data_IF_649088484606
#
_entry.id   IF_649088484606
#
_cell.length_a   1.000
_cell.length_b   1.000
_cell.length_c   1.000
_cell.angle_alpha   90.00
_cell.angle_beta   90.00
_cell.angle_gamma   90.00
#
_symmetry.space_group_name_H-M   'P 1'
#
loop_
_entity.id
_entity.type
_entity.pdbx_description
1 polymer ?
#
# COMPACT_ATOMS: atom_id res chain seq x y z
N UNK A 1 -14.56 21.94 -14.30
CA UNK A 1 -14.39 20.82 -14.04
C UNK A 1 -13.12 21.17 -13.25
N UNK A 2 -13.35 21.15 -12.41
CA UNK A 2 -11.83 21.58 -11.00
C UNK A 2 -10.69 20.67 -11.61
N UNK A 3 -9.75 21.67 -12.20
CA UNK A 3 -7.85 21.04 -12.40
C UNK A 3 -7.08 20.88 -11.64
N UNK A 4 -6.24 20.35 -11.52
CA UNK A 4 -4.98 20.02 -10.90
C UNK A 4 -4.26 21.77 -11.21
N UNK A 5 -4.03 22.27 -9.91
CA UNK A 5 -3.26 23.78 -10.48
C UNK A 5 -1.79 23.34 -11.69
N UNK A 6 -1.51 23.81 -12.61
CA UNK A 6 -0.85 23.78 -13.43
C UNK A 6 0.51 24.74 -13.16
N UNK A 7 1.78 23.82 -13.11
CA UNK A 7 2.31 24.31 -12.94
C UNK A 7 2.84 25.41 -14.16
N UNK A 8 3.26 27.00 -13.27
CA UNK A 8 4.25 28.02 -14.19
C UNK A 8 4.88 27.51 -15.56
N UNK A 9 5.01 28.23 -16.65
CA UNK A 9 6.28 27.93 -17.31
C UNK A 9 7.56 28.20 -16.74
N UNK A 10 7.54 29.10 -15.95
CA UNK A 10 9.14 29.64 -15.20
C UNK A 10 9.78 28.47 -14.29
N UNK A 11 8.12 27.96 -13.76
CA UNK A 11 8.39 26.45 -12.65
C UNK A 11 8.55 25.53 -13.48
N UNK A 12 8.28 25.11 -14.19
CA UNK A 12 8.49 23.97 -15.53
C UNK A 12 9.75 24.04 -16.13
N UNK A 13 10.33 25.00 -16.19
CA UNK A 13 11.91 25.11 -16.89
C UNK A 13 12.41 25.04 -15.81
N UNK A 14 12.57 25.61 -14.93
CA UNK A 14 13.39 25.96 -13.49
C UNK A 14 13.80 24.42 -13.19
N UNK A 15 12.39 23.61 -12.90
CA UNK A 15 13.03 22.08 -12.22
C UNK A 15 13.72 21.04 -13.47
N UNK A 16 13.24 21.21 -15.01
CA UNK A 16 13.76 20.80 -15.86
C UNK A 16 15.74 20.91 -15.48
N UNK A 17 15.78 22.27 -16.02
CA UNK A 17 17.01 22.96 -15.65
C UNK A 17 17.86 22.57 -14.31
N UNK A 18 16.87 22.63 -13.02
CA UNK A 18 17.73 21.94 -12.08
C UNK A 18 18.17 20.32 -12.01
N UNK A 19 17.00 19.68 -12.39
CA UNK A 19 16.98 18.53 -12.39
C UNK A 19 18.37 18.02 -13.68
N UNK A 20 18.65 18.87 -14.76
CA UNK A 20 19.59 18.07 -15.40
C UNK A 20 21.31 18.68 -14.88
N UNK A 21 21.53 19.58 -13.39
CA UNK A 21 22.31 19.57 -12.52
C UNK A 21 22.46 18.84 -11.64
N UNK A 22 21.60 17.66 -11.06
CA UNK A 22 21.59 16.68 -10.38
C UNK A 22 20.56 17.35 -8.67
N UNK A 23 19.95 18.62 -9.20
CA UNK A 23 19.35 19.14 -7.68
C UNK A 23 17.79 18.91 -7.97
N UNK A 24 17.89 18.28 -6.84
CA UNK A 24 15.85 18.52 -6.45
C UNK A 24 15.55 19.70 -5.80
N UNK A 25 14.48 20.35 -6.11
CA UNK A 25 13.99 21.36 -4.88
C UNK A 25 13.93 20.73 -3.47
N UNK A 26 13.82 19.87 -2.89
CA UNK A 26 13.94 19.30 -1.73
C UNK A 26 15.24 19.22 -1.40
N UNK A 27 16.15 19.23 -1.52
CA UNK A 27 17.14 19.60 -1.36
C UNK A 27 17.84 17.57 -1.40
N UNK A 28 16.73 16.16 -1.66
CA UNK A 28 17.21 14.84 -1.62
C UNK A 28 18.18 14.74 -2.83
N UNK A 29 18.51 13.39 -2.59
CA UNK A 29 19.34 12.74 -4.18
C UNK A 29 18.17 12.11 -5.17
N UNK A 30 18.81 12.05 -6.31
CA UNK A 30 17.62 11.49 -6.86
C UNK A 30 17.69 9.91 -6.65
N UNK A 31 17.92 9.23 -5.86
CA UNK A 31 17.67 7.75 -5.74
C UNK A 31 17.15 7.93 -4.23
N UNK A 32 16.77 8.75 -3.51
CA UNK A 32 16.19 8.99 -2.54
C UNK A 32 15.00 9.00 -2.17
N UNK A 33 14.16 8.24 -1.14
CA UNK A 33 12.71 8.59 -0.05
C UNK A 33 12.94 9.83 0.53
N UNK A 34 10.83 10.04 0.14
CA UNK A 34 11.08 10.75 1.16
C UNK A 34 10.92 10.48 2.63
N UNK A 35 11.03 10.91 4.00
CA UNK A 35 10.89 10.26 5.10
C UNK A 35 9.55 9.93 5.64
N UNK A 36 9.43 8.39 5.67
CA UNK A 36 8.49 7.69 6.11
C UNK A 36 7.94 7.51 7.05
N UNK A 37 6.69 7.51 7.82
CA UNK A 37 5.89 7.87 8.72
C UNK A 37 4.96 6.64 8.86
N UNK A 38 5.13 5.50 9.94
CA UNK A 38 3.73 4.72 9.40
C UNK A 38 3.33 4.78 11.28
N UNK A 39 1.98 4.83 11.30
CA UNK A 39 1.11 4.75 12.57
C UNK A 39 0.01 3.81 12.63
N UNK A 40 0.14 3.17 13.38
CA UNK A 40 -0.92 2.01 13.62
C UNK A 40 -2.05 2.84 14.62
N UNK A 41 -3.20 2.62 14.12
CA UNK A 41 -5.03 2.83 14.66
C UNK A 41 -4.81 1.85 15.89
N UNK A 42 -5.65 2.45 17.05
CA UNK A 42 -5.89 1.58 17.93
C UNK A 42 -6.61 -0.01 17.74
N UNK A 43 -7.65 -0.10 16.78
CA UNK A 43 -7.88 -1.11 16.27
C UNK A 43 -6.85 -1.68 15.42
N UNK A 44 -7.03 -3.07 15.50
CA UNK A 44 -6.18 -3.72 14.26
C UNK A 44 -6.49 -3.82 12.63
N UNK A 45 -5.71 -3.50 11.94
CA UNK A 45 -5.54 -3.13 10.63
C UNK A 45 -6.28 -1.68 10.45
N UNK A 46 -5.96 -0.60 10.78
CA UNK A 46 -5.96 0.51 10.63
C UNK A 46 -4.66 0.78 10.97
N UNK A 47 -4.20 1.53 9.53
CA UNK A 47 -2.86 2.10 9.50
C UNK A 47 -2.88 3.59 9.05
N UNK A 48 -1.84 4.42 9.31
CA UNK A 48 -2.09 5.72 8.70
C UNK A 48 -0.49 5.72 7.93
N UNK A 49 -0.14 6.26 6.96
CA UNK A 49 1.19 6.29 6.39
C UNK A 49 1.01 7.36 5.57
N UNK A 50 2.22 8.34 6.22
CA UNK A 50 3.10 9.82 5.68
C UNK A 50 3.96 9.75 4.81
N UNK A 51 4.39 9.50 4.13
CA UNK A 51 4.83 9.78 3.07
C UNK A 51 5.35 11.25 2.49
N UNK A 52 6.46 11.77 3.50
CA UNK A 52 6.36 13.57 3.51
C UNK A 52 5.46 14.14 3.41
N UNK A 53 4.33 15.42 2.84
CA UNK A 53 3.25 15.22 2.85
C UNK A 53 1.87 14.51 2.27
N UNK A 54 2.18 13.45 1.43
CA UNK A 54 1.45 12.46 1.21
C UNK A 54 0.69 11.78 1.96
N UNK A 55 -0.09 11.47 2.62
CA UNK A 55 -0.89 10.81 3.90
C UNK A 55 -1.73 9.87 3.28
N UNK A 56 -2.14 8.49 3.16
CA UNK A 56 -3.05 7.79 3.30
C UNK A 56 -3.30 6.86 4.52
N UNK A 57 -5.04 6.87 4.65
CA UNK A 57 -5.07 5.70 5.91
C UNK A 57 -5.64 4.29 5.24
N UNK A 58 -5.34 3.24 5.65
CA UNK A 58 -5.73 1.96 5.02
C UNK A 58 -6.21 1.52 6.50
N UNK A 59 -8.06 0.53 5.85
CA UNK A 59 -8.62 0.31 6.87
C UNK A 59 -9.03 -1.53 6.76
N UNK A 60 -8.54 -2.53 6.87
CA UNK A 60 -9.39 -3.43 7.01
C UNK A 60 -10.25 -4.12 7.48
N UNK A 61 -11.40 -4.06 7.06
CA UNK A 61 -12.74 -5.12 7.38
C UNK A 61 -12.44 -6.66 6.93
N UNK A 62 -13.34 -7.73 7.86
CA UNK A 62 -13.26 -9.09 7.60
C UNK A 62 -14.56 -9.03 7.51
N UNK A 63 -15.72 -10.39 6.95
CA UNK A 63 -16.94 -10.31 7.20
C UNK A 63 -16.94 -11.92 6.76
N UNK A 64 -18.06 -12.68 7.28
CA UNK A 64 -18.38 -14.43 6.69
C UNK A 64 -18.81 -14.06 5.69
N UNK A 65 -19.08 -14.62 4.25
CA UNK A 65 -20.07 -14.69 3.00
C UNK A 65 -20.04 -15.94 2.43
N UNK A 66 -20.50 -15.96 1.39
CA UNK A 66 -20.58 -17.17 0.75
C UNK A 66 -19.26 -17.20 -0.47
N UNK A 67 -18.32 -18.17 -1.02
CA UNK A 67 -17.40 -17.90 -1.79
C UNK A 67 -17.92 -18.12 -2.83
N UNK A 68 -17.22 -17.43 -4.19
CA UNK A 68 -17.59 -17.50 -5.56
C UNK A 68 -17.58 -18.94 -6.50
N UNK A 69 -18.97 -19.30 -6.60
CA UNK A 69 -19.25 -20.55 -7.31
C UNK A 69 -17.69 -21.23 -8.56
N UNK A 70 -16.78 -20.58 -8.77
CA UNK A 70 -15.82 -20.94 -9.86
C UNK A 70 -15.19 -21.39 -8.97
N UNK A 71 -14.83 -21.21 -6.77
CA UNK A 71 -13.46 -21.31 -6.44
C UNK A 71 -13.95 -21.26 -5.05
N UNK A 72 -14.75 -22.55 -4.90
CA UNK A 72 -15.38 -22.41 -3.18
C UNK A 72 -14.65 -22.71 -2.19
N UNK A 73 -13.09 -22.96 -2.69
CA UNK A 73 -11.82 -23.19 -1.55
C UNK A 73 -11.49 -22.22 -0.96
N UNK A 74 -11.75 -21.00 -2.02
CA UNK A 74 -10.82 -19.62 -1.49
C UNK A 74 -11.77 -18.82 -1.26
N UNK A 75 -11.34 -18.26 0.17
CA UNK A 75 -11.94 -16.45 0.28
C UNK A 75 -11.91 -15.74 -0.45
N UNK A 76 -12.68 -14.58 -0.44
CA UNK A 76 -13.09 -13.50 -1.11
C UNK A 76 -11.62 -12.30 -0.45
N UNK A 77 -10.93 -11.50 -1.08
CA UNK A 77 -10.08 -10.33 -1.29
C UNK A 77 -10.59 -9.38 -1.68
N UNK A 78 -10.71 -8.20 -1.69
CA UNK A 78 -11.73 -7.17 -2.16
C UNK A 78 -10.17 -5.92 -1.83
N UNK A 79 -9.82 -5.10 -2.38
CA UNK A 79 -9.11 -4.03 -2.34
C UNK A 79 -9.74 -2.71 -2.89
N UNK A 80 -10.13 -1.52 -2.41
CA UNK A 80 -11.02 -0.58 -2.61
C UNK A 80 -10.32 0.62 -2.81
N UNK A 81 -9.63 1.48 -3.51
CA UNK A 81 -9.27 2.39 -3.14
C UNK A 81 -10.19 4.02 -3.55
N UNK A 82 -10.04 4.72 -2.63
CA UNK A 82 -11.44 6.06 -2.58
C UNK A 82 -10.22 7.27 -2.83
N UNK A 83 -10.30 8.12 -3.54
CA UNK A 83 -9.40 9.55 -3.68
C UNK A 83 -10.88 10.54 -3.32
N UNK A 84 -10.17 10.67 -1.87
CA UNK A 84 -11.11 12.21 -1.95
C UNK A 84 -10.70 13.47 -2.04
N UNK A 85 -11.89 14.35 -2.58
CA UNK A 85 -11.76 15.66 -3.15
C UNK A 85 -10.86 16.26 -1.70
N UNK A 86 -10.79 16.01 -0.79
CA UNK A 86 -9.59 16.02 0.00
C UNK A 86 -8.27 16.35 -0.24
N UNK A 87 -7.99 14.75 -0.71
CA UNK A 87 -6.64 15.00 -1.80
C UNK A 87 -6.00 16.03 -2.67
N UNK A 88 -6.48 16.43 -3.18
CA UNK A 88 -6.47 17.02 -4.49
C UNK A 88 -8.26 17.59 -4.75
N UNK A 89 -7.81 18.92 -5.27
CA UNK A 89 -9.21 19.39 -5.32
C UNK A 89 -9.92 18.80 -7.31
N UNK A 90 -8.78 18.19 -7.92
CA UNK A 90 -9.21 17.72 -9.14
C UNK A 90 -10.09 16.14 -9.06
N UNK A 91 -9.88 15.55 -7.59
CA UNK A 91 -10.79 14.47 -7.50
C UNK A 91 -12.31 14.93 -7.27
N UNK A 92 -13.09 14.01 -7.66
CA UNK A 92 -14.62 14.31 -7.33
C UNK A 92 -15.06 13.04 -7.56
N UNK A 93 -15.76 13.25 -6.39
CA UNK A 93 -16.66 11.76 -5.71
C UNK A 93 -17.36 11.13 -6.32
N UNK A 94 -17.19 9.76 -6.66
CA UNK A 94 -17.78 8.77 -7.35
C UNK A 94 -17.92 8.77 -8.76
N UNK A 95 -16.67 9.94 -9.27
CA UNK A 95 -16.18 9.45 -10.83
C UNK A 95 -15.01 8.98 -10.82
N UNK A 96 -14.26 7.60 -11.15
CA UNK A 96 -13.18 7.30 -11.12
C UNK A 96 -12.68 7.80 -12.46
N UNK A 97 -11.47 8.83 -11.77
CA UNK A 97 -10.48 8.98 -12.74
C UNK A 97 -9.51 8.40 -13.21
N UNK A 98 -8.74 8.83 -14.15
CA UNK A 98 -7.43 7.68 -14.74
C UNK A 98 -6.84 7.11 -14.20
N UNK A 99 -6.55 7.92 -13.24
CA UNK A 99 -5.34 7.76 -11.93
C UNK A 99 -5.80 7.09 -10.97
N UNK A 100 -7.03 6.85 -10.53
CA UNK A 100 -7.73 6.22 -9.50
C UNK A 100 -7.89 4.58 -10.31
N UNK A 101 -8.03 4.99 -11.43
CA UNK A 101 -8.20 3.10 -12.27
C UNK A 101 -6.99 2.44 -12.13
N UNK A 102 -6.09 3.07 -12.49
CA UNK A 102 -4.52 2.94 -12.67
C UNK A 102 -4.32 2.77 -11.20
N UNK A 103 -4.50 3.37 -10.52
CA UNK A 103 -3.63 3.27 -8.84
C UNK A 103 -4.58 1.67 -8.20
N UNK A 104 -5.93 1.98 -8.88
CA UNK A 104 -6.81 0.41 -7.69
C UNK A 104 -6.08 -0.71 -8.58
N UNK A 105 -5.87 -1.02 -9.89
CA UNK A 105 -5.53 -2.05 -11.00
C UNK A 105 -3.92 -2.72 -10.14
N UNK A 106 -3.28 -1.54 -10.21
CA UNK A 106 -1.63 -1.51 -10.19
C UNK A 106 -2.05 -2.26 -8.70
N UNK A 107 -2.61 -1.71 -7.54
CA UNK A 107 -2.55 -2.46 -5.92
C UNK A 107 -3.15 -3.80 -6.13
N UNK A 108 -3.74 -4.21 -6.96
CA UNK A 108 -4.86 -5.05 -7.02
C UNK A 108 -3.66 -6.67 -7.94
N UNK A 109 -2.87 -5.80 -8.85
CA UNK A 109 -2.10 -7.42 -9.35
C UNK A 109 -1.00 -7.20 -8.70
N UNK A 110 -0.93 -6.12 -7.69
CA UNK A 110 0.73 -6.20 -6.70
C UNK A 110 -0.07 -7.14 -5.64
N UNK A 111 -0.81 -7.21 -5.02
CA UNK A 111 -1.08 -7.82 -4.07
C UNK A 111 -1.87 -8.82 -4.10
N UNK A 112 -2.93 -8.47 -4.64
CA UNK A 112 -3.38 -10.27 -5.28
C UNK A 112 -2.74 -11.06 -6.14
N UNK A 113 -2.99 -10.71 -6.98
CA UNK A 113 -1.98 -11.55 -8.41
C UNK A 113 -0.86 -12.00 -7.71
N UNK A 114 0.06 -11.43 -7.23
CA UNK A 114 1.15 -11.87 -6.34
C UNK A 114 0.70 -13.45 -5.27
N UNK A 115 -0.26 -13.08 -5.03
CA UNK A 115 -0.64 -14.15 -3.65
C UNK A 115 -0.06 -13.91 -2.36
N UNK A 116 0.02 -12.34 -2.15
CA UNK A 116 0.75 -12.10 -0.90
C UNK A 116 0.07 -12.83 0.24
N UNK A 117 -1.31 -12.74 0.19
CA UNK A 117 -2.35 -13.70 0.91
C UNK A 117 -2.96 -14.68 0.38
N UNK A 118 -2.52 -15.29 1.73
CA UNK A 118 -3.33 -16.66 1.45
C UNK A 118 -4.89 -16.89 1.72
N UNK A 119 -5.06 -16.97 0.75
CA UNK A 119 -6.69 -17.12 0.45
C UNK A 119 -7.74 -18.27 0.61
N UNK A 120 -6.95 -19.53 0.86
CA UNK A 120 -7.47 -20.59 0.50
C UNK A 120 -7.62 -20.77 2.67
N UNK A 121 -6.55 -20.28 3.46
CA UNK A 121 -6.50 -19.97 4.81
C UNK A 121 -8.16 -19.48 5.10
N UNK A 122 -8.97 -18.40 4.44
CA UNK A 122 -9.64 -18.12 4.49
C UNK A 122 -11.08 -18.82 4.44
N UNK A 123 -11.14 -19.95 3.61
CA UNK A 123 -12.01 -21.03 3.59
C UNK A 123 -12.90 -21.42 4.86
N UNK A 124 -13.95 -21.61 5.26
CA UNK A 124 -14.17 -22.32 6.51
C UNK A 124 -14.93 -23.57 6.47
N UNK A 125 -15.96 -23.26 5.08
CA UNK A 125 -17.16 -24.46 4.70
C UNK A 125 -16.91 -23.96 3.38
N UNK A 126 -15.65 -25.16 2.50
CA UNK A 126 -16.53 -25.51 1.00
C UNK A 126 -17.38 -24.39 0.42
N UNK A 127 -17.68 -24.26 -0.08
CA UNK A 127 -18.69 -23.74 -1.22
C UNK A 127 -19.83 -22.79 -0.29
N UNK A 128 -19.77 -22.81 1.24
CA UNK A 128 -21.03 -22.28 1.84
C UNK A 128 -20.15 -20.83 2.84
N UNK A 129 -19.46 -21.68 3.28
CA UNK A 129 -19.15 -20.00 4.01
C UNK A 129 -17.29 -19.78 3.89
N UNK A 130 -16.78 -18.58 3.41
CA UNK A 130 -15.49 -17.92 3.57
C UNK A 130 -15.47 -16.97 4.27
N UNK A 131 -14.93 -16.17 4.68
CA UNK A 131 -14.00 -14.87 5.01
C UNK A 131 -13.87 -14.57 3.94
N UNK A 132 -14.31 -13.11 3.93
CA UNK A 132 -14.71 -11.70 3.08
C UNK A 132 -13.35 -10.47 3.80
N UNK A 133 -12.34 -10.38 2.80
CA UNK A 133 -11.33 -9.95 3.63
C UNK A 133 -11.39 -8.26 2.55
N UNK A 134 -12.19 -6.94 2.75
CA UNK A 134 -11.65 -5.88 2.23
C UNK A 134 -10.74 -4.87 2.68
N UNK A 135 -10.03 -4.16 1.64
CA UNK A 135 -8.98 -3.36 2.00
C UNK A 135 -9.65 -2.07 1.73
N UNK A 136 -9.59 -1.11 2.55
CA UNK A 136 -10.29 0.26 2.21
C UNK A 136 -9.22 1.33 2.09
N UNK A 137 -8.69 1.83 1.08
CA UNK A 137 -8.04 3.02 1.58
C UNK A 137 -8.07 4.40 0.87
N UNK A 138 -7.95 5.03 1.80
CA UNK A 138 -8.62 6.70 2.09
C UNK A 138 -7.54 7.37 1.41
N UNK A 139 -7.59 8.10 0.77
CA UNK A 139 -6.15 9.33 0.37
C UNK A 139 -6.56 10.58 0.87
N UNK A 140 -6.02 10.85 1.96
CA UNK A 140 -6.04 12.14 2.67
C UNK A 140 -5.24 13.09 1.99
N UNK A 141 -4.40 13.31 1.73
CA UNK A 141 -3.16 14.46 1.17
C UNK A 141 -2.39 13.48 0.17
N UNK A 142 -2.73 14.78 -1.17
CA UNK A 142 -1.72 14.12 -2.25
C UNK A 142 -0.28 15.06 -2.51
N UNK A 143 0.33 14.67 -2.45
CA UNK A 143 1.38 15.40 -3.11
C UNK A 143 2.59 14.39 -3.97
N UNK A 144 2.21 13.34 -4.55
CA UNK A 144 3.09 13.26 -5.76
C UNK A 144 3.24 11.37 -4.73
N UNK A 145 4.06 10.46 -5.37
CA UNK A 145 3.68 8.88 -5.33
C UNK A 145 2.67 7.90 -4.44
N UNK A 146 1.64 8.17 -4.73
CA UNK A 146 0.49 7.25 -4.63
C UNK A 146 0.74 5.77 -4.29
N UNK A 147 1.52 5.38 -5.16
CA UNK A 147 1.39 3.89 -5.68
C UNK A 147 2.18 3.72 -4.75
N UNK A 148 3.81 3.93 -4.42
CA UNK A 148 4.45 3.07 -3.65
C UNK A 148 3.84 3.34 -1.75
N UNK A 149 3.19 4.75 -1.61
CA UNK A 149 2.47 4.84 -0.16
C UNK A 149 1.43 4.22 0.16
N UNK A 150 0.66 3.76 -1.17
CA UNK A 150 -0.74 3.00 -1.04
C UNK A 150 -0.29 1.74 -0.47
N UNK A 151 0.45 0.88 -1.50
CA UNK A 151 0.88 -0.63 -2.00
C UNK A 151 1.28 -0.64 -0.61
N UNK A 152 2.32 0.09 0.28
CA UNK A 152 2.52 0.29 1.80
C UNK A 152 1.65 0.15 2.82
N UNK A 153 0.71 1.10 2.78
CA UNK A 153 -0.50 1.28 3.56
C UNK A 153 -1.17 -0.15 3.26
N UNK A 154 -1.66 -0.88 2.37
CA UNK A 154 -2.22 -2.39 2.30
C UNK A 154 -1.23 -3.38 2.80
N UNK A 155 0.08 -3.66 3.18
CA UNK A 155 0.76 -4.39 3.39
C UNK A 155 1.03 -4.18 4.46
N UNK A 156 1.02 -2.78 4.91
CA UNK A 156 1.03 -2.91 6.85
C UNK A 156 -0.43 -2.84 7.35
N UNK A 157 -1.31 -2.67 6.61
CA UNK A 157 -2.27 -2.55 7.31
C UNK A 157 -2.88 -4.08 7.22
N UNK A 158 -2.87 -5.02 6.46
CA UNK A 158 -2.87 -6.47 6.36
C UNK A 158 -2.02 -7.10 6.94
N UNK A 159 -0.65 -6.89 7.55
CA UNK A 159 -0.18 -7.53 8.35
C UNK A 159 -0.33 -7.17 9.31
N UNK A 160 -1.05 -6.12 9.88
CA UNK A 160 -1.55 -5.27 11.02
C UNK A 160 -3.01 -6.02 11.51
N UNK A 161 -3.60 -6.53 10.53
CA UNK A 161 -5.13 -7.05 10.54
C UNK A 161 -5.11 -8.14 11.75
N UNK A 162 -6.29 -8.36 12.58
CA UNK A 162 -6.36 -9.90 13.10
C UNK A 162 -7.75 -10.31 12.84
N UNK A 163 -7.68 -11.66 12.20
CA UNK A 163 -9.42 -11.87 11.93
C UNK A 163 -9.69 -12.42 13.47
N UNK A 164 -11.28 -11.64 13.99
CA UNK A 164 -11.73 -12.80 14.89
C UNK A 164 -11.77 -14.48 14.88
N UNK A 165 -11.11 -14.77 15.70
CA UNK A 165 -11.57 -16.54 15.77
C UNK A 165 -12.86 -17.30 15.88
N UNK A 166 -12.92 -18.46 15.02
CA UNK A 166 -14.25 -19.14 14.39
C UNK A 166 -13.63 -20.38 14.87
N UNK A 167 -15.13 -20.93 15.43
CA UNK A 167 -14.67 -22.84 15.19
C UNK A 167 -16.34 -22.83 14.77
N UNK A 168 -16.01 -24.41 14.67
CA UNK A 168 -17.49 -24.91 13.90
C UNK A 168 -17.41 -26.78 14.73
N UNK A 169 -18.95 -26.49 14.99
CA UNK A 169 -19.54 -27.27 16.03
C UNK A 169 -20.55 -27.81 14.71
N UNK A 170 -20.45 -28.94 14.03
CA UNK A 170 -21.10 -29.47 12.93
C UNK A 170 -21.14 -28.32 11.57
N UNK A 171 -22.23 -28.34 11.54
CA UNK A 171 -22.66 -26.69 10.32
C UNK A 171 -23.07 -25.63 11.11
N UNK A 172 -22.66 -25.52 12.53
CA UNK A 172 -22.74 -24.07 13.31
C UNK A 172 -21.84 -23.49 13.45
N UNK A 173 -21.37 -21.94 12.58
CA UNK A 173 -20.20 -21.52 12.75
C UNK A 173 -20.31 -20.41 14.09
N UNK A 174 -19.58 -20.50 15.15
CA UNK A 174 -19.38 -19.49 15.88
C UNK A 174 -18.64 -18.58 15.99
N UNK A 175 -18.64 -17.63 15.77
CA UNK A 175 -17.61 -16.01 15.62
C UNK A 175 -17.54 -16.02 16.76
N UNK A 176 -16.15 -15.84 17.30
CA UNK A 176 -15.69 -15.37 18.87
C UNK A 176 -15.98 -14.03 18.96
N UNK A 177 -16.20 -12.99 19.78
CA UNK A 177 -15.54 -11.90 19.78
C UNK A 177 -13.98 -11.30 20.28
N UNK A 178 -13.42 -10.37 19.85
CA UNK A 178 -12.34 -9.81 19.90
C UNK A 178 -12.02 -10.22 22.22
N UNK A 179 -12.92 -10.20 22.94
CA UNK A 179 -13.09 -10.89 24.11
C UNK A 179 -12.86 -11.77 24.80
N UNK A 180 -13.86 -12.82 24.11
CA UNK A 180 -13.76 -14.11 24.31
C UNK A 180 -12.59 -15.13 23.63
N UNK A 181 -12.05 -14.35 22.78
CA UNK A 181 -10.65 -15.27 21.86
C UNK A 181 -9.41 -14.26 21.32
N UNK A 182 -8.47 -14.49 21.32
CA UNK A 182 -7.50 -13.71 20.97
C UNK A 182 -7.45 -13.75 19.31
N UNK A 183 -8.07 -12.33 18.76
CA UNK A 183 -7.58 -12.48 17.40
C UNK A 183 -6.17 -12.91 16.58
N UNK A 184 -6.56 -14.02 15.21
CA UNK A 184 -5.99 -14.61 14.66
C UNK A 184 -5.42 -13.93 13.46
N UNK A 185 -3.95 -13.57 13.18
CA UNK A 185 -3.41 -12.97 12.05
C UNK A 185 -3.29 -13.90 11.11
N UNK A 186 -3.80 -13.18 9.77
CA UNK A 186 -3.70 -13.50 8.36
C UNK A 186 -2.49 -14.34 7.76
N UNK A 187 -2.68 -15.56 6.80
CA UNK A 187 -2.12 -16.31 6.21
C UNK A 187 -0.57 -15.60 5.67
N UNK A 188 0.05 -15.39 5.70
CA UNK A 188 1.48 -14.16 5.05
C UNK A 188 1.82 -14.99 4.14
N UNK A 189 2.06 -15.44 3.29
CA UNK A 189 2.83 -15.45 1.96
C UNK A 189 4.02 -14.36 1.72
N UNK A 190 3.86 -13.62 1.38
CA UNK A 190 5.06 -12.89 1.59
C UNK A 190 4.63 -10.98 1.10
N UNK A 191 5.42 -10.16 1.43
CA UNK A 191 5.37 -8.80 1.31
C UNK A 191 5.71 -7.96 -0.26
N UNK A 192 4.96 -7.58 -1.40
CA UNK A 192 5.10 -7.29 -2.08
C UNK A 192 5.20 -5.42 -1.64
N UNK A 193 6.28 -4.56 -2.28
CA UNK A 193 6.58 -3.44 -2.34
C UNK A 193 6.75 -2.55 -3.58
N UNK A 194 5.47 -1.79 -3.82
CA UNK A 194 5.62 -1.07 -5.25
C UNK A 194 6.84 0.21 -5.03
N UNK A 195 7.83 0.69 -5.93
CA UNK A 195 8.89 1.21 -6.39
C UNK A 195 8.44 1.63 -7.56
N UNK A 196 8.10 3.23 -7.48
CA UNK A 196 8.00 4.13 -8.71
C UNK A 196 9.23 4.70 -9.03
N UNK A 197 9.80 4.88 -10.62
CA UNK A 197 10.42 5.63 -10.51
C UNK A 197 9.76 6.44 -11.82
N UNK A 198 10.06 8.18 -12.02
CA UNK A 198 10.03 8.67 -12.82
C UNK A 198 10.83 9.21 -13.64
N UNK A 199 10.89 9.11 -15.17
CA UNK A 199 12.18 9.80 -16.10
C UNK A 199 11.77 11.28 -16.22
N UNK A 200 12.66 11.87 -16.86
CA UNK A 200 12.74 12.87 -17.10
C UNK A 200 14.14 13.19 -18.81
N UNK A 201 13.57 14.18 -19.35
CA UNK A 201 14.15 14.06 -20.85
C UNK A 201 13.77 13.68 -21.99
N UNK A 202 14.10 14.47 -23.07
CA UNK A 202 13.66 13.88 -24.35
C UNK A 202 14.16 12.66 -24.44
N UNK A 203 14.74 11.65 -23.95
CA UNK A 203 15.40 10.14 -24.26
C UNK A 203 15.14 9.79 -22.24
N UNK A 204 14.62 10.23 -21.96
CA UNK A 204 14.27 9.72 -20.47
C UNK A 204 15.49 9.75 -19.81
N UNK A 205 17.00 9.96 -20.05
CA UNK A 205 18.28 9.81 -19.56
C UNK A 205 18.22 9.98 -17.61
N UNK A 206 17.08 11.34 -17.41
CA UNK A 206 17.46 11.36 -15.51
C UNK A 206 16.17 10.51 -15.21
N UNK A 207 16.43 10.05 -14.38
CA UNK A 207 15.92 8.63 -13.37
C UNK A 207 15.38 9.20 -12.16
N UNK A 208 14.18 9.81 -11.67
CA UNK A 208 14.13 10.14 -10.45
C UNK A 208 13.03 8.65 -9.44
N UNK A 209 13.52 9.00 -8.12
CA UNK A 209 12.53 7.38 -7.47
C UNK A 209 11.61 8.95 -6.49
N UNK A 210 10.82 8.47 -6.03
CA UNK A 210 10.16 9.16 -5.42
C UNK A 210 9.38 10.92 -5.63
N UNK A 211 8.59 10.66 -6.66
CA UNK A 211 8.79 12.01 -7.65
C UNK A 211 7.24 12.51 -6.52
N UNK A 212 7.76 14.13 -6.24
CA UNK A 212 6.69 14.97 -5.55
C UNK A 212 5.75 15.47 -7.09
N UNK A 213 4.35 16.11 -6.13
CA UNK A 213 3.45 16.19 -7.05
C UNK A 213 3.41 17.30 -8.53
N UNK A 214 4.92 18.37 -8.29
CA UNK A 214 5.06 19.12 -9.26
C UNK A 214 6.52 18.23 -10.31
N UNK A 215 7.10 17.43 -9.03
CA UNK A 215 7.78 16.68 -10.26
C UNK A 215 7.07 15.47 -11.06
N UNK A 216 5.77 14.81 -10.58
CA UNK A 216 4.94 14.33 -11.38
C UNK A 216 3.77 14.68 -12.74
N UNK A 217 4.01 16.24 -12.67
CA UNK A 217 3.03 17.20 -13.57
C UNK A 217 3.99 17.20 -14.72
N UNK A 218 5.62 16.43 -14.05
CA UNK A 218 7.14 17.32 -15.28
C UNK A 218 7.46 16.14 -15.90
N UNK A 219 7.33 14.67 -14.91
CA UNK A 219 7.67 13.42 -15.84
C UNK A 219 7.49 13.29 -17.16
N UNK A 220 8.39 12.85 -18.55
CA UNK A 220 7.57 12.41 -19.07
C UNK A 220 7.31 10.62 -19.37
N UNK A 221 7.45 10.05 -18.82
CA UNK A 221 7.34 8.52 -18.24
C UNK A 221 7.45 7.93 -16.55
N UNK A 222 6.70 6.94 -16.78
CA UNK A 222 6.66 6.32 -15.10
C UNK A 222 6.92 5.22 -15.46
N UNK A 223 7.59 4.56 -14.50
CA UNK A 223 7.66 2.86 -14.48
C UNK A 223 7.60 2.50 -12.86
N UNK A 224 6.70 1.51 -12.65
CA UNK A 224 6.47 1.25 -11.07
C UNK A 224 7.20 -0.41 -11.05
N UNK A 225 7.87 -0.85 -10.14
CA UNK A 225 8.47 -2.08 -10.18
C UNK A 225 7.80 -2.66 -9.10
N UNK A 226 7.28 -3.70 -8.94
CA UNK A 226 6.74 -4.26 -7.44
C UNK A 226 7.69 -5.71 -7.24
N UNK A 227 8.07 -5.52 -5.82
CA UNK A 227 8.93 -6.49 -5.89
C UNK A 227 8.68 -6.99 -4.28
N UNK A 228 9.20 -8.28 -3.96
CA UNK A 228 9.19 -8.55 -3.00
C UNK A 228 10.77 -8.62 -2.08
N UNK A 229 10.88 -8.78 -0.66
CA UNK A 229 11.77 -8.74 0.20
C UNK A 229 13.30 -9.96 -0.67
N UNK A 230 12.56 -11.04 -0.93
CA UNK A 230 13.76 -11.58 -1.91
C UNK A 230 13.89 -11.35 -3.44
N UNK A 231 13.73 -10.25 -4.16
CA UNK A 231 13.92 -9.52 -5.10
C UNK A 231 13.34 -10.57 -6.06
N UNK A 232 12.37 -11.39 -5.93
CA UNK A 232 11.31 -11.64 -7.13
C UNK A 232 10.29 -10.53 -7.50
N UNK A 233 10.37 -10.35 -8.89
CA UNK A 233 8.98 -9.48 -9.25
C UNK A 233 8.12 -9.57 -9.55
N UNK A 234 7.22 -9.29 -8.99
CA UNK A 234 5.57 -9.37 -8.99
C UNK A 234 5.01 -8.43 -10.22
N UNK A 235 5.94 -7.23 -10.66
CA UNK A 235 5.06 -6.77 -11.68
C UNK A 235 5.85 -5.49 -11.98
N UNK A 236 6.50 -5.59 -13.38
CA UNK A 236 6.39 -4.01 -14.18
C UNK A 236 5.21 -3.31 -14.67
N UNK A 237 5.08 -2.09 -14.48
CA UNK A 237 4.17 -1.16 -15.45
C UNK A 237 4.91 -0.32 -15.38
N UNK A 238 5.27 -0.21 -16.96
CA UNK A 238 5.09 1.29 -17.95
C UNK A 238 4.62 1.93 -18.23
N UNK A 239 3.69 2.64 -17.97
CA UNK A 239 2.16 3.19 -18.53
C UNK A 239 2.31 4.45 -19.35
N UNK A 240 2.87 3.87 -20.49
CA UNK A 240 3.41 4.53 -21.95
C UNK A 240 4.45 5.94 -21.76
N UNK A 241 4.15 6.97 -22.25
CA UNK A 241 5.18 7.94 -22.23
C UNK A 241 6.52 7.02 -23.38
N UNK A 242 7.72 8.31 -22.81
CA UNK A 242 8.81 8.35 -23.91
C UNK A 242 9.49 6.53 -23.98
N UNK A 243 9.95 6.21 -24.72
CA UNK A 243 10.70 5.19 -24.97
C UNK A 243 11.78 5.45 -23.60
N UNK A 244 12.37 4.53 -23.07
CA UNK A 244 13.20 4.12 -22.03
C UNK A 244 14.41 3.05 -22.15
N UNK A 245 15.21 3.15 -22.38
CA UNK A 245 16.39 2.21 -22.80
C UNK A 245 15.83 1.03 -21.70
N UNK A 246 16.25 -0.16 -21.84
CA UNK A 246 16.39 -1.73 -21.39
C UNK A 246 17.24 -1.16 -19.81
N UNK A 247 18.99 -0.73 -20.25
CA UNK A 247 19.84 -0.78 -19.27
C UNK A 247 19.31 -0.21 -18.06
N UNK A 248 18.70 1.00 -18.78
CA UNK A 248 18.24 1.98 -17.69
C UNK A 248 16.97 1.36 -16.41
N UNK A 249 16.32 0.91 -17.16
CA UNK A 249 15.41 -0.03 -16.39
C UNK A 249 15.95 -1.35 -15.85
N UNK A 250 17.06 -1.91 -15.96
CA UNK A 250 17.74 -2.53 -15.32
C UNK A 250 18.41 -2.15 -13.75
N UNK A 251 18.94 -0.75 -14.31
CA UNK A 251 19.24 -0.48 -12.79
C UNK A 251 18.70 0.40 -11.88
N UNK A 252 17.01 0.93 -12.39
CA UNK A 252 16.28 0.93 -11.92
C UNK A 252 15.64 -0.38 -10.76
N UNK A 253 15.72 -1.71 -11.51
CA UNK A 253 15.33 -3.13 -10.74
C UNK A 253 16.08 -3.38 -9.70
N UNK A 254 17.59 -2.68 -10.08
CA UNK A 254 18.73 -3.11 -9.32
C UNK A 254 18.34 -2.22 -7.80
N UNK A 255 18.15 -0.93 -8.00
CA UNK A 255 17.81 0.26 -6.91
C UNK A 255 16.67 -0.48 -6.34
N UNK A 256 15.35 -0.77 -7.25
CA UNK A 256 14.41 -1.29 -6.67
C UNK A 256 14.75 -2.30 -5.18
N UNK A 257 15.35 -3.13 -5.90
CA UNK A 257 15.75 -4.26 -4.63
C UNK A 257 16.12 -3.65 -3.30
N UNK A 258 16.65 -2.80 -3.51
CA UNK A 258 17.60 -2.25 -2.45
C UNK A 258 16.47 -1.27 -1.15
N UNK A 259 15.73 -0.65 -1.93
CA UNK A 259 14.80 0.20 -1.34
C UNK A 259 13.85 -0.62 -1.27
N UNK A 260 13.34 -1.79 -1.40
CA UNK A 260 12.32 -2.69 -0.96
C UNK A 260 12.69 -3.01 0.32
N UNK A 261 14.10 -3.60 0.38
CA UNK A 261 14.46 -4.63 1.64
C UNK A 261 14.81 -3.45 2.92
N UNK A 262 15.10 -1.94 2.82
CA UNK A 262 14.49 -1.06 3.84
C UNK A 262 13.03 -1.04 3.98
N UNK A 263 12.26 -1.14 3.11
CA UNK A 263 10.53 -0.71 3.46
C UNK A 263 10.58 -2.26 4.33
N UNK A 264 10.71 -3.27 3.87
CA UNK A 264 10.51 -4.55 4.14
C UNK A 264 10.80 -4.33 5.86
N UNK A 265 12.20 -4.08 6.17
CA UNK A 265 13.22 -3.73 7.19
C UNK A 265 11.96 -3.21 8.46
N UNK A 266 11.27 -1.59 7.36
CA UNK A 266 10.64 -0.56 8.40
C UNK A 266 9.67 -0.97 9.12
N UNK A 267 9.04 -1.93 8.15
CA UNK A 267 7.69 -2.15 8.70
C UNK A 267 7.59 -3.21 9.47
N UNK A 268 8.62 -4.25 9.32
CA UNK A 268 9.26 -5.47 10.60
C UNK A 268 9.19 -5.05 11.61
N UNK A 269 10.18 -3.46 11.94
CA UNK A 269 10.91 -2.65 13.16
C UNK A 269 9.19 -2.18 13.54
N UNK A 270 8.78 -1.32 12.70
CA UNK A 270 7.43 -0.97 12.87
C UNK A 270 6.21 -2.38 13.47
N UNK A 271 5.91 -2.85 13.17
CA UNK A 271 4.88 -4.16 13.39
C UNK A 271 5.17 -4.51 15.19
N UNK A 272 6.34 -4.60 15.33
CA UNK A 272 7.29 -5.66 16.53
C UNK A 272 7.43 -4.14 17.56
N UNK A 273 7.11 -3.11 16.92
CA UNK A 273 6.92 -2.09 18.30
C UNK A 273 5.42 -1.84 18.86
N UNK A 274 4.76 -1.87 17.84
CA UNK A 274 3.00 -2.08 18.17
C UNK A 274 3.09 -3.45 18.86
N UNK A 275 3.56 -4.31 17.89
CA UNK A 275 3.07 -5.29 19.53
C UNK A 275 3.56 -5.19 20.70
N UNK A 276 4.83 -5.02 20.75
CA UNK A 276 5.47 -4.66 22.35
C UNK A 276 4.72 -3.38 23.01
N UNK A 277 4.52 -2.76 22.00
CA UNK A 277 3.09 -1.17 22.71
C UNK A 277 1.80 -1.78 23.38
N UNK A 278 1.25 -2.90 22.67
CA UNK A 278 -0.17 -3.46 23.01
C UNK A 278 0.11 -4.51 23.87
N UNK A 279 1.30 -4.93 24.33
CA UNK A 279 2.04 -6.23 24.94
C UNK A 279 2.65 -5.50 26.27
N UNK A 280 2.85 -4.45 26.38
CA UNK A 280 3.62 -3.76 27.83
C UNK A 280 2.85 -3.21 28.77
N UNK A 281 1.34 -3.61 28.68
CA UNK A 281 0.23 -3.77 29.99
C UNK A 281 -0.30 -4.51 29.34
N UNK A 282 0.20 -5.74 29.05
CA UNK A 282 -0.93 -6.59 29.06
C UNK A 282 -2.43 -6.57 29.26
N UNK A 283 -3.61 -6.58 28.36
CA UNK A 283 -4.68 -6.14 29.07
C UNK A 283 -5.19 -7.37 29.41
N UNK A 284 -4.38 -8.75 29.88
CA UNK A 284 -4.73 -10.09 30.59
C UNK A 284 -4.20 -9.49 32.42
N UNK A 285 -3.06 -8.52 32.21
CA UNK A 285 -2.85 -8.42 33.74
C UNK A 285 -3.20 -7.43 34.10
N UNK A 286 -4.03 -6.45 33.86
CA UNK A 286 -4.85 -5.20 34.04
C UNK A 286 -6.86 -5.46 33.76
N UNK A 287 -6.70 -6.51 33.40
CA UNK A 287 -7.96 -7.11 33.06
C UNK A 287 -7.84 -8.05 34.54
N UNK A 288 -6.85 -9.03 34.77
CA UNK A 288 -6.81 -9.57 36.30
C UNK A 288 -6.81 -8.98 37.28
N UNK A 289 -6.23 -7.78 37.61
CA UNK A 289 -5.88 -6.92 38.53
C UNK A 289 -7.51 -5.90 38.82
N UNK A 290 -8.34 -5.68 38.02
CA UNK A 290 -9.85 -5.05 38.34
C UNK A 290 -10.97 -6.25 38.21
N UNK A 291 -10.86 -7.22 38.23
CA UNK A 291 -11.91 -8.78 38.03
C UNK A 291 -12.02 -9.12 39.48
N UNK A 292 -10.72 -9.03 40.39
CA UNK A 292 -10.55 -8.92 41.23
C UNK A 292 -11.50 -8.35 42.90
N UNK A 293 -12.15 -7.78 42.76
CA UNK A 293 -13.32 -7.78 43.80
C UNK A 293 -14.80 -8.14 43.87
#
# INVERSE_FOLDING_TARGET
>A
MPREAEPSLNEKAFVVEALKKDHRLDGRGLDQYRPLDLKFGDQYGVTEITLGKTRILAKVSAEVTVPYADRPFEGIFTITTELSPMASPAFEVNRPTESEVLLSRLIEKTVRRSNALDTESLCLVAGQKCWSIRVDLHVLSHDGNLIDASCLAVVAALRHFRKPDTSMEGETLTVYTPAEREPVPLSWLHSPFCITFSFYGEEGEITLLDATLLEEQLRVSSCTISLNKHGEICQVAKLGGTPVEAVSLLQCANLAVQQVKVFSTFLDQKLAEDSKHRDRGGLLAELSAENAR
#
